data_IF_896634091326
#
_entry.id   IF_896634091326
#
_cell.length_a   1.000
_cell.length_b   1.000
_cell.length_c   1.000
_cell.angle_alpha   90.00
_cell.angle_beta   90.00
_cell.angle_gamma   90.00
#
_symmetry.space_group_name_H-M   'P 1'
#
loop_
_entity.id
_entity.type
_entity.pdbx_description
1 polymer ?
#
# COMPACT_ATOMS: atom_id res chain seq x y z
N UNK A 1 -10.86 -8.74 15.00
CA UNK A 1 -10.25 -9.48 13.71
C UNK A 1 -11.81 -9.62 12.34
N UNK A 2 -11.13 -8.88 11.46
CA UNK A 2 -12.37 -9.68 10.27
C UNK A 2 -12.25 -10.79 10.08
N UNK A 3 -13.33 -11.32 9.19
CA UNK A 3 -13.29 -12.76 8.76
C UNK A 3 -14.05 -12.67 7.61
N UNK A 4 -13.63 -13.16 6.75
CA UNK A 4 -13.81 -13.01 5.25
C UNK A 4 -13.99 -14.50 4.86
N UNK A 5 -15.36 -14.56 4.11
CA UNK A 5 -15.71 -16.20 3.67
C UNK A 5 -15.54 -16.47 1.78
N UNK A 6 -14.66 -16.43 1.55
CA UNK A 6 -15.07 -16.74 -0.15
C UNK A 6 -16.03 -17.91 -0.38
N UNK A 7 -17.27 -17.94 -1.51
CA UNK A 7 -18.40 -18.71 -1.72
C UNK A 7 -17.92 -19.41 -2.98
N UNK A 8 -18.14 -20.80 -3.60
CA UNK A 8 -18.36 -21.00 -4.84
C UNK A 8 -16.82 -20.85 -5.15
N UNK A 9 -15.33 -21.08 -4.65
CA UNK A 9 -13.92 -20.66 -5.19
C UNK A 9 -13.85 -22.18 -6.35
N UNK A 10 -13.30 -22.08 -7.77
CA UNK A 10 -13.22 -22.92 -8.22
C UNK A 10 -12.15 -23.54 -7.86
N UNK A 11 -12.31 -24.98 -8.24
CA UNK A 11 -11.45 -26.02 -7.31
C UNK A 11 -9.95 -26.35 -7.26
N UNK A 12 -9.44 -25.48 -9.03
CA UNK A 12 -8.16 -25.34 -9.65
C UNK A 12 -7.70 -24.32 -8.94
N UNK A 13 -8.11 -23.28 -8.34
CA UNK A 13 -7.75 -21.76 -8.10
C UNK A 13 -7.04 -22.37 -6.58
N UNK A 14 -7.77 -22.93 -5.95
CA UNK A 14 -8.07 -23.70 -4.35
C UNK A 14 -6.96 -24.65 -4.76
N UNK A 15 -6.54 -25.71 -5.28
CA UNK A 15 -5.61 -26.34 -5.19
C UNK A 15 -4.34 -25.46 -5.73
N UNK A 16 -4.16 -24.68 -6.52
CA UNK A 16 -3.33 -23.76 -6.95
C UNK A 16 -2.57 -22.82 -5.54
N UNK A 17 -3.50 -22.37 -5.04
CA UNK A 17 -2.65 -21.42 -3.79
C UNK A 17 -2.64 -22.51 -2.70
N UNK A 18 -2.87 -23.93 -2.40
CA UNK A 18 -2.54 -24.71 -1.65
C UNK A 18 -0.97 -25.55 -2.06
N UNK A 19 -0.67 -25.63 -3.24
CA UNK A 19 1.30 -25.26 -3.63
C UNK A 19 1.34 -24.59 -3.46
N UNK A 20 0.84 -22.71 -3.70
CA UNK A 20 1.87 -21.74 -3.37
C UNK A 20 2.06 -22.13 -1.68
N UNK A 21 1.00 -22.47 -0.95
CA UNK A 21 0.95 -22.19 0.50
C UNK A 21 2.35 -23.38 0.45
N UNK A 22 2.22 -24.48 0.27
CA UNK A 22 3.12 -25.36 0.51
C UNK A 22 4.72 -24.66 0.43
N UNK A 23 4.85 -24.25 -1.08
CA UNK A 23 6.08 -23.97 -1.45
C UNK A 23 6.79 -22.89 -0.23
N UNK A 24 5.66 -21.68 0.12
CA UNK A 24 6.12 -20.65 1.20
C UNK A 24 6.14 -21.23 2.23
N UNK A 25 6.05 -22.75 2.78
CA UNK A 25 5.87 -22.84 4.27
C UNK A 25 5.14 -22.30 4.73
N UNK A 26 3.80 -21.87 4.72
CA UNK A 26 2.53 -21.32 5.23
C UNK A 26 1.36 -21.98 5.04
N UNK A 27 0.64 -21.45 5.94
CA UNK A 27 -0.16 -22.35 5.71
C UNK A 27 -1.48 -21.35 5.03
N UNK A 28 -2.62 -22.68 4.35
CA UNK A 28 -2.98 -21.77 2.92
C UNK A 28 -3.99 -20.04 3.62
N UNK A 29 -4.30 -20.48 5.08
CA UNK A 29 -5.32 -18.91 5.87
C UNK A 29 -4.16 -17.86 5.14
N UNK A 30 -2.50 -18.19 5.50
CA UNK A 30 -1.60 -17.42 6.01
C UNK A 30 -1.24 -16.61 4.29
N UNK A 31 -1.43 -17.84 3.39
CA UNK A 31 -0.39 -17.52 2.34
C UNK A 31 -1.96 -16.72 1.30
N UNK A 32 -3.53 -16.97 1.71
CA UNK A 32 -4.04 -15.80 1.01
C UNK A 32 -4.37 -14.45 1.85
N UNK A 33 -4.40 -14.54 3.34
CA UNK A 33 -3.98 -13.25 4.06
C UNK A 33 -2.81 -12.25 3.07
N UNK A 34 -1.53 -13.15 2.43
CA UNK A 34 -0.41 -12.43 2.29
C UNK A 34 -0.76 -11.68 1.09
N UNK A 35 -1.52 -12.61 0.01
CA UNK A 35 -2.22 -12.16 -1.31
C UNK A 35 -3.06 -11.09 -1.27
N UNK A 36 -3.80 -11.19 -0.73
CA UNK A 36 -5.24 -10.40 -0.07
C UNK A 36 -4.16 -9.10 0.12
N UNK A 37 -3.30 -8.85 1.22
CA UNK A 37 -2.42 -7.80 2.16
C UNK A 37 -1.58 -7.23 0.60
N UNK A 38 -0.95 -7.92 0.18
CA UNK A 38 -0.36 -7.51 -1.29
C UNK A 38 -0.62 -6.49 -1.73
N UNK A 39 -2.03 -7.13 -2.67
CA UNK A 39 -2.93 -6.54 -3.50
C UNK A 39 -3.85 -5.16 -3.50
N UNK A 40 -3.88 -5.05 -1.97
CA UNK A 40 -4.44 -4.15 -1.07
C UNK A 40 -3.47 -3.01 -1.06
N UNK A 41 -2.14 -3.28 -0.41
CA UNK A 41 -1.12 -2.29 0.00
C UNK A 41 -0.11 -2.62 -0.55
N UNK A 42 0.06 -3.00 -2.07
CA UNK A 42 0.76 -2.37 -2.95
C UNK A 42 0.15 -1.49 -4.22
N UNK A 43 -0.90 -1.72 -4.00
CA UNK A 43 -1.91 -0.44 -4.73
C UNK A 43 -1.49 0.70 -3.64
N UNK A 44 -1.02 0.92 -2.54
CA UNK A 44 -1.18 1.57 -1.82
C UNK A 44 0.90 2.43 -1.81
N UNK A 45 1.82 1.40 -2.70
CA UNK A 45 3.00 1.42 -2.23
C UNK A 45 3.63 2.70 -3.06
N UNK A 46 3.94 3.75 -1.41
CA UNK A 46 4.50 4.87 -2.10
C UNK A 46 2.88 5.90 -2.43
N UNK A 47 2.57 6.39 -1.16
CA UNK A 47 1.58 7.78 -1.84
C UNK A 47 2.17 8.57 -2.42
N UNK A 48 1.49 9.90 -2.37
CA UNK A 48 2.14 10.54 -3.56
C UNK A 48 3.56 11.53 -2.94
N UNK A 49 4.14 11.65 -1.88
CA UNK A 49 5.52 11.75 -1.17
C UNK A 49 6.21 10.46 -1.60
N UNK A 50 5.82 9.55 -1.34
CA UNK A 50 7.58 8.20 -1.58
C UNK A 50 7.35 8.10 -3.03
N UNK A 51 6.65 9.08 -4.19
CA UNK A 51 6.50 8.90 -5.35
C UNK A 51 7.81 9.81 -6.02
N UNK A 52 7.29 10.86 -5.29
CA UNK A 52 8.02 11.57 -5.69
C UNK A 52 9.97 11.48 -5.20
N UNK A 53 9.65 10.99 -3.94
CA UNK A 53 10.99 10.75 -3.37
C UNK A 53 11.91 9.79 -3.89
N UNK A 54 10.90 8.53 -4.17
CA UNK A 54 11.77 7.72 -5.35
C UNK A 54 12.32 8.36 -6.33
N UNK A 55 11.56 9.37 -7.26
CA UNK A 55 12.09 9.62 -8.60
C UNK A 55 12.97 10.78 -8.42
N UNK A 56 12.81 11.42 -6.99
CA UNK A 56 13.54 12.92 -7.29
C UNK A 56 14.85 13.21 -6.09
N UNK A 57 14.32 12.41 -4.69
CA UNK A 57 14.98 11.79 -4.08
C UNK A 57 16.64 11.88 -3.77
N UNK A 58 17.16 11.33 -5.16
CA UNK A 58 18.64 11.32 -5.86
C UNK A 58 19.17 12.47 -6.12
N UNK A 59 18.11 13.94 -6.71
CA UNK A 59 18.70 14.82 -7.33
C UNK A 59 18.60 16.25 -6.62
N UNK A 60 17.28 16.22 -5.90
CA UNK A 60 16.78 16.62 -4.65
C UNK A 60 17.70 16.62 -3.46
N UNK A 61 18.76 17.59 -2.93
CA UNK A 61 19.25 17.28 -1.15
C UNK A 61 18.47 17.90 -0.08
N UNK A 62 18.66 18.58 0.92
CA UNK A 62 18.23 19.03 1.68
C UNK A 62 17.96 20.70 1.37
N UNK A 63 17.83 21.40 0.32
CA UNK A 63 18.20 22.53 -0.79
C UNK A 63 16.81 23.34 -0.29
N UNK A 64 15.95 22.84 0.16
CA UNK A 64 15.09 23.82 0.78
C UNK A 64 15.02 23.88 2.23
N UNK A 65 15.98 25.29 2.31
CA UNK A 65 15.85 26.14 3.36
C UNK A 65 15.25 26.73 3.50
N UNK A 66 14.27 26.89 3.12
CA UNK A 66 12.44 28.05 3.12
C UNK A 66 12.09 27.92 4.27
N UNK A 67 12.12 29.24 5.21
CA UNK A 67 11.20 29.39 6.42
C UNK A 67 10.52 29.27 5.93
N UNK A 68 9.13 28.84 6.46
CA UNK A 68 7.79 28.55 6.24
C UNK A 68 6.77 29.09 7.34
N UNK A 69 6.33 30.37 6.27
CA UNK A 69 5.57 31.73 6.94
C UNK A 69 4.86 30.96 7.88
N UNK A 70 4.73 31.00 9.00
CA UNK A 70 3.65 30.75 10.16
C UNK A 70 2.35 31.76 10.18
N UNK A 71 2.59 32.63 9.68
CA UNK A 71 1.55 33.37 10.16
C UNK A 71 -0.10 32.82 9.71
N UNK A 72 -0.82 33.11 10.45
CA UNK A 72 -2.40 32.35 10.28
C UNK A 72 -2.90 32.85 8.87
N UNK A 73 -3.27 32.17 7.78
CA UNK A 73 -3.87 33.09 6.84
C UNK A 73 -5.27 33.30 7.00
N UNK A 74 -5.19 34.48 7.34
CA UNK A 74 -6.18 35.02 7.15
C UNK A 74 -7.82 34.64 6.02
N UNK A 75 -8.74 34.25 6.95
CA UNK A 75 -9.78 33.82 5.98
C UNK A 75 -9.99 34.85 4.67
N UNK A 76 -10.09 34.11 3.34
CA UNK A 76 -10.51 34.89 2.59
C UNK A 76 -12.08 35.34 2.62
N UNK A 77 -12.34 36.66 2.63
CA UNK A 77 -13.63 36.98 2.33
C UNK A 77 -13.92 36.78 0.63
N UNK A 78 -14.88 35.79 0.34
CA UNK A 78 -15.04 35.56 -0.94
C UNK A 78 -16.30 36.21 -0.84
N UNK A 79 -16.61 37.49 -1.97
CA UNK A 79 -17.27 37.86 -2.51
C UNK A 79 -18.72 37.17 -3.06
#
# INVERSE_FOLDING_TARGET
MANMTVRNLPDEIHARLRQQAEANNRSLEAEVRSILTHSAIASSDGGFGHRIRERYGRFLGDDLSVERDQTMSQPGLFE
#
